data_IF_027099686036
#
_entry.id   IF_027099686036
#
_cell.length_a   1.000
_cell.length_b   1.000
_cell.length_c   1.000
_cell.angle_alpha   90.00
_cell.angle_beta   90.00
_cell.angle_gamma   90.00
#
_symmetry.space_group_name_H-M   'P 1'
#
loop_
_entity.id
_entity.type
_entity.pdbx_description
1 polymer ?
#
# COMPACT_ATOMS: atom_id res chain seq x y z
N UNK A 1 -1.70 50.98 -13.34
CA UNK A 1 -2.32 51.10 -12.23
C UNK A 1 -2.79 50.18 -11.43
N UNK A 2 -1.94 49.75 -10.21
CA UNK A 2 -2.44 48.37 -9.41
C UNK A 2 -3.73 49.21 -8.59
N UNK A 3 -4.26 48.28 -8.63
CA UNK A 3 -5.43 48.76 -7.49
C UNK A 3 -5.66 48.52 -6.30
N UNK A 4 -5.31 49.02 -5.10
CA UNK A 4 -4.64 48.70 -3.71
C UNK A 4 -5.45 48.97 -2.86
N UNK A 5 -6.91 48.45 -2.84
CA UNK A 5 -8.11 48.82 -1.99
C UNK A 5 -8.90 47.50 -2.41
N UNK A 6 -8.64 46.65 -2.40
CA UNK A 6 -8.66 45.36 -2.06
C UNK A 6 -8.67 44.84 -0.86
N UNK A 7 -9.60 45.15 -0.21
CA UNK A 7 -10.28 44.59 1.26
C UNK A 7 -10.29 42.61 0.68
N UNK A 8 -8.96 41.94 1.76
CA UNK A 8 -9.12 40.87 1.81
C UNK A 8 -9.85 39.92 2.73
N UNK A 9 -10.61 38.97 2.73
CA UNK A 9 -11.29 38.58 3.93
C UNK A 9 -9.76 37.64 4.81
N UNK A 10 -9.83 37.89 6.33
CA UNK A 10 -8.68 37.39 6.38
C UNK A 10 -9.08 36.16 8.25
N UNK A 11 -8.64 35.49 8.52
CA UNK A 11 -9.38 34.52 9.01
C UNK A 11 -7.89 34.55 10.21
N UNK A 12 -8.04 34.50 11.67
CA UNK A 12 -7.04 34.33 12.57
C UNK A 12 -6.55 32.59 12.82
N UNK A 13 -5.52 32.28 13.00
CA UNK A 13 -4.98 31.27 12.60
C UNK A 13 -3.34 30.94 13.22
N UNK A 14 -3.82 30.62 15.05
CA UNK A 14 -2.62 30.77 15.94
C UNK A 14 -2.12 31.94 16.01
N UNK A 15 -3.04 32.52 16.02
CA UNK A 15 -3.09 34.21 16.79
C UNK A 15 -1.92 34.88 15.73
N UNK A 16 -1.77 34.54 14.25
CA UNK A 16 -2.16 35.42 13.31
C UNK A 16 -2.96 35.76 12.16
N UNK A 17 -2.96 36.66 11.69
CA UNK A 17 -4.43 36.89 10.74
C UNK A 17 -3.75 36.15 9.43
N UNK A 18 -4.63 34.98 8.66
CA UNK A 18 -3.79 34.69 7.50
C UNK A 18 -5.07 35.13 5.97
N UNK A 19 -4.93 35.42 5.19
CA UNK A 19 -6.19 35.31 4.29
C UNK A 19 -7.22 33.52 4.72
N UNK A 20 -8.22 34.27 3.99
CA UNK A 20 -8.83 33.27 4.15
C UNK A 20 -9.25 31.75 2.98
N UNK A 21 -8.64 32.48 2.07
CA UNK A 21 -8.45 32.16 0.37
C UNK A 21 -7.28 31.26 0.78
N UNK A 22 -6.01 31.35 1.46
CA UNK A 22 -5.09 30.27 1.93
C UNK A 22 -5.44 29.60 3.02
N UNK A 23 -6.00 29.87 3.97
CA UNK A 23 -6.74 29.17 4.68
C UNK A 23 -7.45 27.64 4.46
N UNK A 24 -8.53 28.04 3.79
CA UNK A 24 -8.99 27.39 3.08
C UNK A 24 -8.06 26.26 2.60
N UNK A 25 -7.45 26.75 1.22
CA UNK A 25 -6.80 25.41 0.44
C UNK A 25 -5.42 25.35 1.28
N UNK A 26 -4.95 25.15 2.59
CA UNK A 26 -4.30 24.74 3.43
C UNK A 26 -4.98 23.68 4.18
N UNK A 27 -6.07 24.00 4.00
CA UNK A 27 -7.13 22.87 5.07
C UNK A 27 -7.43 21.71 4.51
N UNK A 28 -7.31 21.69 2.92
CA UNK A 28 -7.70 20.35 2.08
C UNK A 28 -6.72 19.72 1.18
N UNK A 29 -5.33 21.03 1.21
CA UNK A 29 -4.51 20.39 0.01
C UNK A 29 -3.73 18.49 0.62
N UNK A 30 -3.80 18.49 2.23
CA UNK A 30 -2.91 17.42 2.45
C UNK A 30 -3.87 16.11 2.25
N UNK A 31 -4.96 16.07 1.72
CA UNK A 31 -6.01 14.89 1.09
C UNK A 31 -4.62 13.79 0.41
N UNK A 32 -4.09 13.61 -0.61
CA UNK A 32 -3.98 13.58 -1.25
C UNK A 32 -2.15 12.35 -0.37
N UNK A 33 -1.50 13.29 0.17
CA UNK A 33 -0.38 12.92 0.69
C UNK A 33 -0.99 12.02 2.15
N UNK A 34 -1.91 12.46 2.48
CA UNK A 34 -2.11 11.34 3.86
C UNK A 34 -2.63 10.09 3.23
N UNK A 35 -3.21 10.11 1.88
CA UNK A 35 -3.96 8.87 1.70
C UNK A 35 -2.29 8.22 1.11
N UNK A 36 -1.60 8.51 0.65
CA UNK A 36 -0.10 8.02 0.65
C UNK A 36 0.92 7.48 1.07
N UNK A 37 0.61 8.64 2.49
CA UNK A 37 1.39 8.09 4.02
C UNK A 37 0.39 7.01 4.52
N UNK A 38 -0.97 6.71 4.43
CA UNK A 38 -1.11 5.62 4.48
C UNK A 38 -1.43 4.03 4.03
N UNK A 39 -0.81 4.47 2.78
CA UNK A 39 -0.28 3.37 1.64
C UNK A 39 1.07 3.11 2.02
N UNK A 40 1.79 3.83 2.62
CA UNK A 40 3.39 3.83 2.89
C UNK A 40 3.57 2.79 4.27
N UNK A 41 2.98 3.24 5.48
CA UNK A 41 3.32 2.76 6.34
C UNK A 41 2.85 1.43 6.90
N UNK A 42 2.02 0.47 5.72
CA UNK A 42 1.77 -1.14 5.90
C UNK A 42 2.07 -1.94 4.40
N UNK A 43 2.40 -1.38 3.81
CA UNK A 43 2.27 -1.55 2.31
C UNK A 43 2.67 -2.81 2.11
N UNK A 44 2.15 -3.62 1.09
CA UNK A 44 2.66 -4.98 0.29
C UNK A 44 3.62 -4.34 -0.55
N UNK A 45 3.74 -3.26 -1.50
CA UNK A 45 4.85 -2.81 -2.25
C UNK A 45 6.45 -2.98 -1.82
N UNK A 46 7.03 -3.57 -0.73
CA UNK A 46 7.69 -3.58 -0.42
C UNK A 46 8.69 -5.07 -1.13
N UNK A 47 7.70 -6.06 -0.83
CA UNK A 47 7.66 -7.19 -1.78
C UNK A 47 8.42 -7.34 -3.25
N UNK A 48 9.87 -7.47 -2.93
CA UNK A 48 10.82 -7.51 -4.46
C UNK A 48 10.24 -8.62 -5.25
N UNK A 49 9.77 -7.92 -6.55
CA UNK A 49 9.15 -8.88 -7.34
C UNK A 49 9.93 -8.57 -9.05
N UNK A 50 10.73 -9.48 -9.94
CA UNK A 50 11.14 -9.17 -11.56
C UNK A 50 9.95 -8.39 -12.53
N UNK A 51 8.39 -8.68 -12.00
CA UNK A 51 7.35 -8.74 -12.59
C UNK A 51 6.89 -7.10 -12.30
N UNK A 52 7.16 -6.20 -12.71
CA UNK A 52 6.29 -4.98 -12.93
C UNK A 52 4.90 -5.05 -12.71
N UNK A 53 4.26 -5.74 -13.48
CA UNK A 53 2.61 -5.44 -12.93
C UNK A 53 2.52 -6.16 -11.53
N UNK A 54 3.13 -7.12 -10.81
CA UNK A 54 2.92 -7.35 -9.60
C UNK A 54 2.60 -6.45 -8.54
N UNK A 55 3.97 -4.88 -8.82
CA UNK A 55 4.05 -4.25 -8.00
C UNK A 55 2.64 -3.58 -8.10
N UNK A 56 2.12 -3.20 -9.14
CA UNK A 56 0.34 -2.41 -9.43
C UNK A 56 -0.28 -3.19 -8.30
N UNK A 57 -0.68 -4.42 -9.17
CA UNK A 57 -1.36 -5.23 -8.27
C UNK A 57 -1.47 -5.02 -6.51
N UNK A 58 -0.49 -5.06 -5.93
CA UNK A 58 -0.28 -5.15 -4.82
C UNK A 58 -0.46 -3.05 -4.34
N UNK A 59 -0.19 -2.52 -4.93
CA UNK A 59 -0.23 -1.12 -4.54
C UNK A 59 -2.13 -1.06 -4.70
N UNK A 60 -2.81 -1.51 -5.82
CA UNK A 60 -4.41 -1.73 -5.81
C UNK A 60 -5.16 -2.40 -4.55
N UNK A 61 -4.31 -3.61 -4.05
CA UNK A 61 -5.08 -3.80 -3.06
C UNK A 61 -4.97 -3.24 -1.69
N UNK A 62 -3.57 -2.52 -1.81
CA UNK A 62 -3.17 -1.14 -0.49
C UNK A 62 -4.54 -0.04 -0.61
N UNK A 63 -4.62 -0.11 -1.49
CA UNK A 63 -5.96 1.10 -2.02
C UNK A 63 -7.36 0.56 -1.31
N UNK A 64 -7.67 -0.75 -1.76
CA UNK A 64 -8.52 -0.87 -1.42
C UNK A 64 -9.00 -1.75 0.17
N UNK A 65 -7.41 -2.08 0.68
CA UNK A 65 -7.26 -1.85 2.28
C UNK A 65 -8.17 -0.87 3.06
N UNK A 66 -7.31 0.17 2.53
CA UNK A 66 -7.53 1.95 3.28
C UNK A 66 -9.17 2.13 3.30
N UNK A 67 -9.64 1.52 1.62
CA UNK A 67 -10.43 1.85 1.38
C UNK A 67 -12.00 1.32 2.09
N UNK A 68 -12.27 0.41 2.51
CA UNK A 68 -12.71 -0.62 3.00
C UNK A 68 -12.02 0.00 4.71
N UNK A 69 -11.13 -0.10 4.73
CA UNK A 69 -11.23 0.86 6.73
C UNK A 69 -11.45 2.05 7.02
N UNK A 70 -11.85 2.98 5.94
CA UNK A 70 -12.40 3.98 6.03
C UNK A 70 -14.02 3.70 6.14
N UNK A 71 -14.33 2.98 5.33
CA UNK A 71 -16.13 2.38 5.03
C UNK A 71 -16.18 1.66 7.09
N UNK A 72 -15.29 0.93 7.07
CA UNK A 72 -15.53 0.12 8.69
C UNK A 72 -15.60 1.52 9.47
N UNK A 73 -14.57 2.54 9.25
CA UNK A 73 -14.44 3.72 10.63
C UNK A 73 -16.29 4.26 10.20
N UNK A 74 -16.80 4.68 9.21
CA UNK A 74 -17.76 5.37 8.87
C UNK A 74 -19.03 4.54 9.54
N UNK A 75 -19.41 3.32 9.05
CA UNK A 75 -20.18 2.28 9.48
C UNK A 75 -20.42 2.37 11.02
N UNK A 76 -19.40 2.06 12.18
CA UNK A 76 -19.28 1.80 13.21
C UNK A 76 -19.88 2.94 14.22
N UNK A 77 -19.92 4.20 13.38
CA UNK A 77 -20.34 5.14 14.16
C UNK A 77 -19.79 5.52 15.78
N UNK A 78 -18.60 5.59 15.81
CA UNK A 78 -18.15 5.93 17.42
C UNK A 78 -18.82 7.89 17.19
N UNK A 79 -19.41 8.18 17.74
CA UNK A 79 -19.36 9.80 18.56
C UNK A 79 -18.15 10.26 18.73
N UNK A 80 -17.55 11.45 18.33
CA UNK A 80 -16.39 12.09 18.30
C UNK A 80 -15.29 11.57 19.00
N UNK A 81 -15.68 11.45 20.51
CA UNK A 81 -15.05 11.06 21.48
C UNK A 81 -14.64 9.57 21.51
N UNK A 82 -15.56 8.49 20.87
CA UNK A 82 -15.14 6.63 20.57
C UNK A 82 -14.24 7.15 19.41
N UNK A 83 -13.98 7.66 18.96
CA UNK A 83 -13.29 7.78 17.60
C UNK A 83 -11.92 7.31 18.23
N UNK A 84 -11.68 8.46 19.05
CA UNK A 84 -9.90 8.56 19.89
C UNK A 84 -10.17 7.11 20.75
N UNK A 85 -11.11 6.39 21.29
CA UNK A 85 -11.03 5.35 22.61
C UNK A 85 -11.20 3.60 21.76
N UNK A 86 -11.77 3.83 20.96
CA UNK A 86 -12.01 2.74 19.46
C UNK A 86 -10.65 2.68 18.64
N UNK A 87 -9.64 2.62 19.56
CA UNK A 87 -8.27 2.03 18.41
C UNK A 87 -7.82 1.42 17.95
N UNK A 88 -9.04 1.16 16.68
CA UNK A 88 -8.71 0.33 16.13
C UNK A 88 -7.69 0.66 15.14
N UNK A 89 -6.70 0.46 14.93
CA UNK A 89 -5.76 0.80 13.99
C UNK A 89 -5.68 0.02 12.63
N UNK A 90 -5.31 0.97 11.57
CA UNK A 90 -5.40 0.22 10.10
C UNK A 90 -4.47 -1.44 10.37
N UNK A 91 -3.33 -1.36 11.25
CA UNK A 91 -2.90 -2.26 11.20
C UNK A 91 -3.47 -3.51 11.93
N UNK A 92 -4.28 -3.21 12.83
CA UNK A 92 -5.18 -4.38 13.93
C UNK A 92 -6.20 -4.80 13.00
N UNK A 93 -7.14 -3.97 11.45
CA UNK A 93 -8.05 -3.76 10.58
C UNK A 93 -7.18 -4.84 9.47
N UNK A 94 -5.86 -4.93 9.31
CA UNK A 94 -5.43 -5.84 8.31
C UNK A 94 -5.49 -7.03 9.04
N UNK A 95 -4.84 -7.03 10.40
CA UNK A 95 -4.57 -8.40 10.81
C UNK A 95 -5.74 -9.17 11.10
N UNK A 96 -7.17 -8.62 11.69
CA UNK A 96 -8.11 -9.33 11.34
C UNK A 96 -8.56 -10.14 10.26
N UNK A 97 -8.41 -9.23 9.34
CA UNK A 97 -8.67 -9.88 7.75
C UNK A 97 -7.77 -11.06 7.38
N UNK A 98 -7.22 -10.95 7.69
CA UNK A 98 -6.11 -11.97 7.70
C UNK A 98 -6.56 -12.98 8.37
N UNK A 99 -6.26 -12.86 9.38
CA UNK A 99 -6.92 -14.10 10.51
C UNK A 99 -8.19 -14.83 9.81
N UNK A 100 -9.16 -13.37 9.81
CA UNK A 100 -10.33 -14.25 8.77
C UNK A 100 -9.86 -15.55 7.48
N UNK A 101 -9.52 -14.52 6.89
CA UNK A 101 -8.85 -15.19 5.46
C UNK A 101 -8.27 -16.65 5.26
N UNK A 102 -7.35 -16.45 6.67
CA UNK A 102 -6.62 -17.69 6.51
C UNK A 102 -7.28 -18.78 7.42
N UNK A 103 -8.27 -18.73 8.90
CA UNK A 103 -9.02 -19.81 9.04
C UNK A 103 -9.92 -20.33 8.08
N UNK A 104 -10.19 -19.55 7.16
CA UNK A 104 -11.58 -19.75 6.33
C UNK A 104 -10.95 -21.02 5.24
N UNK A 105 -9.57 -20.23 5.16
CA UNK A 105 -8.55 -21.43 3.77
C UNK A 105 -8.42 -22.95 4.61
N UNK A 106 -8.08 -22.43 6.41
CA UNK A 106 -7.66 -23.91 6.99
C UNK A 106 -8.92 -24.82 7.40
N UNK A 107 -10.29 -23.80 7.40
CA UNK A 107 -11.21 -25.29 7.20
C UNK A 107 -11.45 -25.96 5.89
N UNK A 108 -11.56 -25.05 4.89
CA UNK A 108 -12.12 -25.10 3.59
C UNK A 108 -10.88 -26.35 3.43
N UNK A 109 -9.76 -26.35 3.63
CA UNK A 109 -8.48 -27.67 3.24
C UNK A 109 -8.15 -28.60 4.48
N UNK A 110 -9.61 -28.40 5.25
CA UNK A 110 -8.76 -29.59 6.48
C UNK A 110 -7.21 -29.91 6.66
N UNK A 111 -6.87 -28.73 6.73
CA UNK A 111 -5.75 -28.77 7.40
C UNK A 111 -5.74 -28.36 8.96
N UNK A 112 -5.06 -29.36 9.94
CA UNK A 112 -5.10 -28.56 11.92
C UNK A 112 -4.38 -27.59 12.03
N UNK A 113 -4.54 -26.91 13.12
CA UNK A 113 -3.91 -25.62 13.41
C UNK A 113 -3.26 -25.84 14.52
N UNK A 114 -2.20 -27.04 13.93
CA UNK A 114 -1.07 -27.67 14.73
C UNK A 114 0.25 -26.56 14.93
N UNK A 115 0.96 -26.10 15.48
CA UNK A 115 1.68 -24.98 15.47
C UNK A 115 2.87 -26.23 14.56
N UNK A 116 3.33 -25.08 13.42
CA UNK A 116 4.29 -25.15 13.10
C UNK A 116 5.69 -25.61 13.41
N UNK A 117 6.09 -26.62 13.66
CA UNK A 117 7.10 -27.33 14.56
C UNK A 117 8.16 -26.08 14.17
N UNK A 118 9.06 -25.69 15.16
CA UNK A 118 10.03 -24.85 15.10
C UNK A 118 11.01 -25.20 14.32
N UNK A 119 11.33 -24.49 13.01
CA UNK A 119 12.22 -25.38 11.94
C UNK A 119 12.93 -25.80 12.56
N UNK A 120 13.64 -26.84 12.22
CA UNK A 120 14.30 -27.77 12.98
C UNK A 120 15.97 -27.48 12.49
N UNK A 121 16.62 -26.91 13.44
CA UNK A 121 18.27 -26.16 13.35
C UNK A 121 18.70 -26.98 12.50
N UNK A 122 18.82 -26.96 11.15
CA UNK A 122 20.24 -27.13 10.42
C UNK A 122 19.30 -27.65 8.90
N UNK A 123 18.18 -27.46 8.64
CA UNK A 123 17.56 -27.62 7.37
C UNK A 123 17.59 -26.29 6.60
N UNK A 124 18.47 -26.16 5.90
CA UNK A 124 18.85 -24.85 4.98
C UNK A 124 17.11 -25.04 4.05
N UNK A 125 16.50 -24.41 4.06
CA UNK A 125 15.31 -24.13 2.98
C UNK A 125 15.52 -24.06 1.46
N UNK A 126 15.30 -25.33 0.71
CA UNK A 126 15.30 -24.53 -0.61
C UNK A 126 15.62 -23.78 -1.21
N UNK A 127 16.67 -23.13 -1.55
CA UNK A 127 17.12 -21.70 -2.02
C UNK A 127 15.89 -21.28 -2.73
N UNK A 128 15.94 -20.15 -3.12
CA UNK A 128 15.46 -19.21 -4.31
C UNK A 128 15.32 -20.18 -5.36
N UNK A 129 14.47 -20.97 -6.06
CA UNK A 129 14.67 -21.51 -7.28
C UNK A 129 15.47 -20.58 -8.44
N UNK A 130 16.62 -20.85 -9.19
CA UNK A 130 17.19 -20.19 -9.63
C UNK A 130 16.08 -19.59 -10.71
N UNK A 131 15.92 -18.30 -11.01
CA UNK A 131 15.32 -17.71 -12.11
C UNK A 131 16.15 -18.39 -12.87
N UNK A 132 15.40 -19.07 -13.79
CA UNK A 132 15.98 -19.71 -15.28
C UNK A 132 16.16 -18.47 -16.05
N UNK A 133 17.50 -18.43 -15.80
CA UNK A 133 18.43 -17.61 -16.23
C UNK A 133 18.23 -17.95 -17.66
N UNK A 134 17.27 -16.96 -18.63
CA UNK A 134 17.18 -17.46 -20.19
C UNK A 134 18.86 -16.59 -20.43
N UNK A 135 19.30 -17.69 -20.89
CA UNK A 135 21.01 -17.62 -21.57
C UNK A 135 20.85 -16.33 -22.60
N UNK A 136 21.29 -15.02 -21.77
CA UNK A 136 21.35 -14.22 -23.29
C UNK A 136 22.71 -14.00 -24.52
N UNK A 137 23.42 -15.25 -24.09
CA UNK A 137 24.17 -15.57 -24.80
C UNK A 137 24.62 -16.88 -24.60
N UNK A 138 24.71 -17.35 -26.01
CA UNK A 138 25.54 -18.51 -26.31
C UNK A 138 27.00 -17.93 -26.39
N UNK A 139 27.87 -18.87 -25.67
CA UNK A 139 29.84 -18.04 -26.15
C UNK A 139 29.49 -16.20 -25.87
N UNK A 140 29.70 -15.87 -27.55
CA UNK A 140 29.95 -14.31 -27.63
C UNK A 140 28.92 -13.57 -28.43
N UNK A 141 27.38 -13.95 -28.94
CA UNK A 141 26.50 -13.87 -29.21
C UNK A 141 25.21 -13.66 -28.37
N UNK A 142 24.31 -12.35 -28.57
CA UNK A 142 23.38 -12.11 -28.05
C UNK A 142 21.85 -12.80 -28.76
N UNK A 143 21.38 -13.37 -27.97
CA UNK A 143 20.32 -14.45 -28.51
C UNK A 143 19.23 -13.55 -29.00
N UNK A 144 19.47 -12.51 -28.91
CA UNK A 144 18.39 -11.70 -29.45
C UNK A 144 18.93 -10.13 -30.41
N UNK A 145 19.66 -10.93 -31.52
CA UNK A 145 20.11 -10.16 -32.55
C UNK A 145 19.21 -10.63 -33.85
N UNK A 146 18.16 -10.26 -34.53
CA UNK A 146 17.38 -10.17 -35.71
C UNK A 146 18.52 -10.41 -36.44
N UNK A 147 18.55 -11.42 -37.48
CA UNK A 147 20.00 -11.75 -38.16
C UNK A 147 19.26 -11.41 -39.72
N UNK A 148 19.53 -10.87 -40.79
CA UNK A 148 18.88 -10.89 -41.89
C UNK A 148 18.52 -12.10 -42.39
N UNK A 149 18.81 -12.97 -42.51
CA UNK A 149 18.36 -14.15 -42.88
C UNK A 149 16.95 -14.80 -41.97
N UNK A 150 16.48 -14.29 -40.89
CA UNK A 150 15.39 -14.84 -40.53
C UNK A 150 14.18 -14.58 -41.45
N UNK A 151 14.11 -13.51 -42.18
CA UNK A 151 13.16 -12.81 -43.11
C UNK A 151 13.31 -13.59 -44.72
N UNK A 152 13.34 -14.81 -44.63
CA UNK A 152 13.58 -15.44 -46.10
C UNK A 152 12.24 -16.74 -45.69
#
# INVERSE_FOLDING_TARGET
>A
MVSNNSKVETVEVREKPKPAMVHSYNQFVNGCDRADQNLGYYGLQGRKSVKWWKRLYFWALEIVHVNAFVLYKIMNNPTPQQLRSAKFSLKGFKEAILTGLVNKYIEEAGLTNNPLEPPTQGMALPGRPEPLRIKRLTEKQHLIRHTENDSK
#
